data_IF_764220562813
#
_entry.id   IF_764220562813
#
_cell.length_a   1.000
_cell.length_b   1.000
_cell.length_c   1.000
_cell.angle_alpha   90.00
_cell.angle_beta   90.00
_cell.angle_gamma   90.00
#
_symmetry.space_group_name_H-M   'P 1'
#
loop_
_entity.id
_entity.type
_entity.pdbx_description
1 polymer ?
#
# COMPACT_ATOMS: atom_id res chain seq x y z
N UNK A 1 24.22 5.19 -1.54
CA UNK A 1 24.65 4.54 -0.28
C UNK A 1 23.44 3.87 0.18
N UNK A 2 22.33 4.36 0.67
CA UNK A 2 21.46 3.96 1.34
C UNK A 2 20.65 2.82 0.11
N UNK A 3 20.61 3.22 -1.10
CA UNK A 3 20.16 2.28 -1.93
C UNK A 3 21.21 0.56 -1.59
N UNK A 4 22.40 1.25 -1.61
CA UNK A 4 23.32 -0.35 -1.72
C UNK A 4 23.30 -0.75 -0.46
N UNK A 5 23.26 0.11 0.73
CA UNK A 5 22.76 -0.44 2.17
C UNK A 5 21.55 -1.28 2.20
N UNK A 6 20.14 -0.99 1.60
CA UNK A 6 19.41 -1.80 1.41
C UNK A 6 19.56 -2.71 0.98
N UNK A 7 20.07 -2.40 -0.56
CA UNK A 7 20.17 -3.69 -1.86
C UNK A 7 20.97 -5.25 -0.72
N UNK A 8 21.92 -4.87 -0.37
CA UNK A 8 23.41 -5.88 0.09
C UNK A 8 22.55 -6.35 1.50
N UNK A 9 22.00 -5.67 2.30
CA UNK A 9 21.28 -6.20 3.15
C UNK A 9 20.59 -7.23 3.19
N UNK A 10 19.27 -6.76 2.06
CA UNK A 10 18.36 -7.66 2.18
C UNK A 10 19.00 -9.15 1.00
N UNK A 11 19.52 -8.94 -0.21
CA UNK A 11 20.55 -9.70 -0.57
C UNK A 11 21.15 -10.98 0.66
N UNK A 12 21.84 -9.91 1.35
CA UNK A 12 22.46 -11.10 2.87
C UNK A 12 21.50 -11.77 3.04
N UNK A 13 20.18 -11.09 3.69
CA UNK A 13 19.03 -11.67 4.23
C UNK A 13 18.60 -12.56 3.96
N UNK A 14 18.66 -13.61 2.53
CA UNK A 14 17.87 -14.68 1.88
C UNK A 14 17.60 -16.25 2.45
N UNK A 15 16.32 -16.31 2.97
CA UNK A 15 16.18 -17.68 4.05
C UNK A 15 16.90 -17.27 4.67
N UNK A 16 16.85 -16.81 6.09
CA UNK A 16 16.83 -17.17 7.14
C UNK A 16 15.72 -17.17 7.75
N UNK A 17 15.56 -17.95 9.26
CA UNK A 17 14.34 -18.14 9.94
C UNK A 17 13.78 -16.83 10.21
N UNK A 18 13.99 -15.81 10.67
CA UNK A 18 13.29 -14.70 11.40
C UNK A 18 13.54 -13.61 10.10
N UNK A 19 12.66 -12.62 10.50
CA UNK A 19 12.80 -11.52 10.19
C UNK A 19 13.95 -10.59 10.06
N UNK A 20 14.20 -9.75 9.14
CA UNK A 20 15.24 -8.45 8.93
C UNK A 20 14.36 -7.58 9.33
N UNK A 21 15.01 -6.32 9.98
CA UNK A 21 14.43 -4.99 9.91
C UNK A 21 15.75 -4.76 9.78
N UNK A 22 15.78 -4.01 7.84
CA UNK A 22 16.99 -3.41 7.49
C UNK A 22 17.22 -1.69 7.82
N UNK A 23 16.04 -1.12 8.10
CA UNK A 23 16.43 0.59 8.43
C UNK A 23 14.73 1.26 8.37
N UNK A 24 14.19 1.97 9.29
CA UNK A 24 13.29 2.88 8.80
C UNK A 24 13.74 4.06 7.65
N UNK A 25 12.73 4.10 6.69
CA UNK A 25 12.68 5.01 5.69
C UNK A 25 11.42 6.01 5.75
N UNK A 26 11.41 7.28 5.44
CA UNK A 26 10.27 7.58 5.68
C UNK A 26 9.10 7.76 6.69
N UNK A 27 9.48 6.63 7.88
CA UNK A 27 8.87 6.69 8.55
C UNK A 27 8.08 5.22 8.53
N UNK A 28 8.38 4.41 7.80
CA UNK A 28 8.17 2.81 7.46
C UNK A 28 9.70 2.15 7.79
N UNK A 29 9.04 0.93 7.98
CA UNK A 29 10.21 0.09 8.36
C UNK A 29 10.16 -0.86 6.97
N UNK A 30 11.65 -1.40 6.85
CA UNK A 30 11.94 -2.14 5.73
C UNK A 30 12.29 -3.52 6.36
N UNK A 31 11.49 -3.80 6.12
CA UNK A 31 11.28 -5.74 6.87
C UNK A 31 11.63 -6.79 5.92
N UNK A 32 12.74 -7.65 5.50
CA UNK A 32 13.12 -9.24 4.95
C UNK A 32 12.27 -10.01 5.72
N UNK A 33 10.88 -10.63 5.01
CA UNK A 33 10.13 -11.64 5.71
C UNK A 33 11.09 -12.74 5.65
N UNK A 34 10.82 -13.54 7.10
CA UNK A 34 10.99 -14.82 7.12
C UNK A 34 11.28 -15.70 6.09
N UNK A 35 12.29 -16.19 5.74
CA UNK A 35 12.64 -17.31 4.80
C UNK A 35 12.51 -16.72 3.43
N UNK A 36 12.86 -15.43 3.09
CA UNK A 36 12.56 -15.04 1.87
C UNK A 36 13.02 -15.66 0.78
N UNK A 37 12.95 -15.78 -0.44
CA UNK A 37 13.37 -16.35 -1.53
C UNK A 37 13.04 -15.42 -2.47
N UNK A 38 14.66 -15.31 -3.16
CA UNK A 38 14.25 -14.69 -4.45
C UNK A 38 13.40 -14.99 -5.82
N UNK A 39 13.42 -13.90 -6.42
CA UNK A 39 12.08 -14.82 -7.34
C UNK A 39 13.11 -14.53 -9.31
N UNK A 40 12.53 -15.63 -9.94
CA UNK A 40 13.10 -15.17 -11.01
C UNK A 40 12.00 -14.96 -12.20
N UNK A 41 11.99 -13.65 -12.67
CA UNK A 41 10.80 -13.61 -13.36
C UNK A 41 11.17 -14.34 -14.75
N UNK A 42 9.62 -14.94 -15.51
CA UNK A 42 9.90 -15.38 -16.56
C UNK A 42 10.23 -14.37 -17.73
N UNK A 43 10.97 -14.45 -18.68
CA UNK A 43 10.99 -13.73 -19.97
C UNK A 43 11.06 -13.97 -20.83
N UNK A 44 11.04 -13.48 -21.90
CA UNK A 44 11.02 -14.35 -23.48
C UNK A 44 12.17 -13.74 -23.93
N UNK A 45 12.97 -15.20 -24.57
CA UNK A 45 13.75 -15.07 -25.01
C UNK A 45 13.89 -14.19 -26.53
N UNK A 46 15.24 -13.99 -27.47
CA UNK A 46 14.96 -13.93 -28.78
C UNK A 46 14.62 -14.62 -29.47
N UNK A 47 14.03 -15.83 -29.29
CA UNK A 47 12.92 -16.80 -30.08
C UNK A 47 11.63 -16.75 -29.61
N UNK A 48 11.23 -16.25 -28.35
CA UNK A 48 9.68 -15.26 -28.07
C UNK A 48 9.28 -16.48 -26.89
N UNK A 49 10.02 -17.32 -26.32
CA UNK A 49 9.89 -18.25 -25.60
C UNK A 49 10.02 -18.24 -24.24
N UNK A 50 9.02 -18.00 -23.11
CA UNK A 50 9.11 -17.94 -21.75
C UNK A 50 10.27 -19.07 -21.17
N UNK A 51 11.26 -18.14 -20.86
CA UNK A 51 12.69 -18.80 -19.80
C UNK A 51 12.31 -18.24 -18.76
N UNK A 52 13.01 -18.64 -17.65
CA UNK A 52 13.49 -18.24 -16.45
C UNK A 52 15.02 -16.80 -16.57
N UNK A 53 14.69 -16.10 -16.23
CA UNK A 53 15.50 -14.66 -15.89
C UNK A 53 17.00 -14.97 -14.93
N UNK A 54 18.45 -14.85 -15.08
CA UNK A 54 19.14 -14.96 -14.44
C UNK A 54 19.26 -14.41 -13.67
N UNK A 55 18.67 -13.36 -13.61
CA UNK A 55 18.46 -12.10 -12.73
C UNK A 55 17.39 -12.62 -11.58
N UNK A 56 17.94 -12.16 -10.31
CA UNK A 56 16.99 -12.62 -8.92
C UNK A 56 16.44 -11.17 -8.61
N UNK A 57 15.21 -11.36 -8.49
CA UNK A 57 14.29 -10.27 -7.63
C UNK A 57 13.97 -10.72 -6.26
N UNK A 58 14.66 -9.67 -5.83
CA UNK A 58 14.51 -9.57 -3.66
C UNK A 58 12.95 -8.55 -3.64
N UNK A 59 12.31 -9.42 -3.04
CA UNK A 59 11.25 -8.12 -2.22
C UNK A 59 11.31 -8.15 -0.76
N UNK A 60 10.59 -7.02 0.10
CA UNK A 60 10.67 -6.35 0.98
C UNK A 60 9.30 -6.19 1.40
N UNK A 61 8.99 -6.11 3.04
CA UNK A 61 7.70 -5.34 3.25
C UNK A 61 8.25 -4.12 3.82
N UNK A 62 6.77 -3.20 3.33
CA UNK A 62 6.72 -1.43 4.23
C UNK A 62 5.96 -2.01 4.98
N UNK A 63 6.37 -1.89 6.36
CA UNK A 63 5.41 -1.66 7.67
C UNK A 63 4.96 -0.36 8.04
N UNK A 64 4.61 -0.15 8.48
CA UNK A 64 3.85 1.26 9.43
C UNK A 64 2.56 0.60 9.93
N UNK A 65 1.12 1.30 9.24
CA UNK A 65 0.21 0.90 9.81
C UNK A 65 -0.67 -0.51 9.26
N UNK A 66 0.28 -1.43 8.00
CA UNK A 66 0.06 -2.45 7.70
C UNK A 66 1.47 -2.85 7.08
N UNK A 67 1.30 -4.18 6.06
CA UNK A 67 2.60 -4.62 5.66
C UNK A 67 2.25 -4.34 3.84
N UNK A 68 3.04 -3.85 3.19
CA UNK A 68 3.39 -3.60 2.14
C UNK A 68 4.27 -4.15 1.06
N UNK A 69 3.63 -5.57 0.26
CA UNK A 69 5.03 -6.08 -0.74
C UNK A 69 5.59 -4.77 -1.67
N UNK A 70 7.02 -4.89 -1.46
CA UNK A 70 7.52 -4.41 -2.80
C UNK A 70 8.77 -4.87 -3.41
N UNK A 71 8.41 -5.32 -5.10
CA UNK A 71 9.33 -5.61 -5.54
C UNK A 71 10.61 -4.71 -5.45
N UNK A 72 11.73 -4.87 -5.28
CA UNK A 72 12.72 -4.38 -5.00
C UNK A 72 13.55 -4.25 -6.59
N UNK A 73 13.29 -5.25 -7.76
CA UNK A 73 14.22 -5.44 -8.68
C UNK A 73 15.51 -5.42 -8.51
N UNK A 74 16.08 -4.21 -9.58
CA UNK A 74 17.63 -4.53 -9.54
C UNK A 74 17.97 -3.25 -8.46
N UNK A 75 18.85 -3.20 -8.22
CA UNK A 75 19.82 -2.10 -6.99
C UNK A 75 19.44 -0.70 -7.64
N UNK A 76 19.62 -0.45 -8.36
CA UNK A 76 19.55 0.84 -9.17
C UNK A 76 17.68 1.13 -8.66
N UNK A 77 17.23 0.63 -9.29
CA UNK A 77 16.36 1.07 -8.92
C UNK A 77 15.10 0.71 -7.51
N UNK A 78 16.06 0.70 -6.37
CA UNK A 78 15.47 0.25 -4.69
C UNK A 78 14.54 1.50 -4.61
N UNK A 79 15.37 2.49 -4.55
CA UNK A 79 15.06 3.94 -3.58
C UNK A 79 13.84 3.96 -4.55
N UNK A 80 13.82 4.08 -5.72
CA UNK A 80 12.28 4.60 -6.51
C UNK A 80 11.03 3.49 -6.81
N UNK A 81 11.78 2.56 -6.50
CA UNK A 81 10.65 1.57 -6.34
C UNK A 81 9.62 1.76 -4.82
N UNK A 82 10.59 1.86 -3.85
CA UNK A 82 10.13 2.08 -2.23
C UNK A 82 9.26 3.44 -2.47
N UNK A 83 10.04 4.33 -3.32
CA UNK A 83 8.80 6.02 -2.92
C UNK A 83 7.74 5.88 -3.39
N UNK A 84 7.76 4.92 -4.65
CA UNK A 84 6.13 5.07 -5.69
C UNK A 84 5.91 4.55 -4.64
N UNK A 85 6.14 3.17 -3.89
CA UNK A 85 5.06 2.67 -3.57
C UNK A 85 4.37 3.63 -1.93
N UNK A 86 5.31 4.17 -1.48
CA UNK A 86 5.00 5.17 -0.63
C UNK A 86 4.10 6.26 -0.79
N UNK A 87 4.22 7.07 -1.84
CA UNK A 87 3.54 7.92 -2.60
C UNK A 87 2.11 7.38 -3.33
N UNK A 88 1.89 6.15 -3.50
CA UNK A 88 0.99 5.46 -4.15
C UNK A 88 -0.09 5.33 -2.42
N UNK A 89 0.16 5.13 -1.43
CA UNK A 89 -0.31 4.40 -0.55
C UNK A 89 -0.54 6.02 0.29
N UNK A 90 0.04 7.43 0.04
CA UNK A 90 -0.46 8.47 0.41
C UNK A 90 -1.63 8.94 -0.40
N UNK A 91 -1.87 8.81 -1.55
CA UNK A 91 -2.57 9.38 -2.47
C UNK A 91 -3.59 8.14 -2.54
N UNK A 92 -3.92 7.11 -1.86
CA UNK A 92 -4.76 6.34 -1.77
C UNK A 92 -5.40 6.92 -0.47
N UNK A 93 -4.60 7.56 0.90
CA UNK A 93 -5.42 7.54 1.94
C UNK A 93 -5.55 9.42 1.74
N UNK A 94 -5.01 10.00 0.78
CA UNK A 94 -6.01 11.30 0.99
C UNK A 94 -7.42 10.90 -0.09
N UNK A 95 -7.26 10.58 -1.17
CA UNK A 95 -8.41 10.12 -2.10
C UNK A 95 -10.10 9.45 -1.19
N UNK A 96 -9.43 9.02 0.20
CA UNK A 96 -10.41 8.09 0.92
C UNK A 96 -10.70 9.45 2.38
N UNK A 97 -9.86 10.14 2.48
CA UNK A 97 -10.20 11.20 3.15
C UNK A 97 -10.74 12.29 2.90
N UNK A 98 -10.67 12.75 1.21
CA UNK A 98 -11.53 13.39 0.55
C UNK A 98 -12.94 12.81 0.21
N UNK A 99 -13.29 11.79 -0.16
CA UNK A 99 -14.65 11.14 -0.12
C UNK A 99 -15.53 11.20 1.30
N UNK A 100 -14.76 10.90 2.22
CA UNK A 100 -15.46 10.63 3.30
C UNK A 100 -15.79 12.44 4.20
N UNK A 101 -14.96 13.64 3.91
CA UNK A 101 -14.75 14.52 4.22
C UNK A 101 -16.41 15.44 3.18
N UNK A 102 -16.45 14.93 1.65
CA UNK A 102 -17.60 15.28 0.85
C UNK A 102 -18.43 14.82 1.48
N UNK A 103 -18.81 13.26 2.10
CA UNK A 103 -20.11 12.57 2.20
C UNK A 103 -20.49 13.37 3.29
N UNK A 104 -19.42 13.29 4.64
CA UNK A 104 -20.26 14.58 5.55
C UNK A 104 -20.54 16.01 5.33
N UNK A 105 -20.41 16.30 4.50
CA UNK A 105 -20.76 17.60 4.12
C UNK A 105 -21.98 17.69 3.21
N UNK A 106 -22.22 16.73 2.62
CA UNK A 106 -23.64 16.26 2.13
C UNK A 106 -24.51 15.78 3.10
N UNK A 107 -24.19 15.17 4.21
CA UNK A 107 -24.77 15.42 4.92
C UNK A 107 -25.45 15.99 6.04
N UNK A 108 -24.62 17.05 6.48
CA UNK A 108 -24.60 18.10 6.78
C UNK A 108 -26.03 19.22 6.11
N UNK A 109 -25.75 19.08 5.16
CA UNK A 109 -26.34 20.05 4.18
C UNK A 109 -28.01 19.56 3.89
N UNK A 110 -27.97 17.64 3.64
CA UNK A 110 -29.17 17.18 3.82
C UNK A 110 -29.64 17.64 5.66
N UNK A 111 -29.08 17.49 6.46
CA UNK A 111 -30.04 17.55 8.02
C UNK A 111 -30.31 18.90 7.95
N UNK A 112 -29.78 19.90 7.49
CA UNK A 112 -30.45 21.46 7.52
C UNK A 112 -31.27 21.68 6.17
N UNK A 113 -31.49 21.10 5.52
CA UNK A 113 -32.85 21.21 4.31
C UNK A 113 -34.00 20.30 5.41
N UNK A 114 -33.65 19.49 6.33
CA UNK A 114 -34.80 18.54 6.78
C UNK A 114 -35.07 19.33 7.52
N UNK A 115 -34.24 20.17 8.37
CA UNK A 115 -34.89 21.27 9.51
C UNK A 115 -35.68 21.92 8.87
N UNK A 116 -35.86 22.90 7.50
CA UNK A 116 -36.64 23.56 6.92
C UNK A 116 -37.99 22.74 6.24
N UNK A 117 -37.78 21.43 5.72
CA UNK A 117 -38.53 20.59 4.88
C UNK A 117 -38.67 18.89 4.99
N UNK A 118 -40.03 18.81 5.68
CA UNK A 118 -39.94 17.26 5.84
C UNK A 118 -39.87 16.47 4.38
N UNK A 119 -39.45 15.43 4.37
CA UNK A 119 -39.21 14.34 3.03
C UNK A 119 -37.97 13.87 2.59
N UNK A 120 -36.86 14.10 3.23
CA UNK A 120 -35.72 13.59 3.12
C UNK A 120 -35.09 12.72 3.33
N UNK A 121 -35.69 11.96 4.06
CA UNK A 121 -34.89 11.22 5.31
C UNK A 121 -34.54 10.03 4.09
N UNK A 122 -35.40 9.03 3.05
CA UNK A 122 -34.93 8.13 2.28
C UNK A 122 -33.57 8.69 1.91
N UNK A 123 -33.25 9.83 1.96
CA UNK A 123 -31.64 10.36 0.84
C UNK A 123 -30.49 10.22 1.84
N UNK A 124 -31.31 10.82 2.95
CA UNK A 124 -30.37 10.87 4.21
C UNK A 124 -29.88 9.84 4.75
N UNK A 125 -30.96 8.29 4.65
CA UNK A 125 -30.54 7.14 4.91
C UNK A 125 -29.53 6.66 4.14
N UNK A 126 -29.57 6.79 2.42
CA UNK A 126 -28.73 6.30 1.40
C UNK A 126 -27.16 6.77 1.87
N UNK A 127 -27.34 8.26 2.28
CA UNK A 127 -25.98 8.27 2.35
C UNK A 127 -25.09 8.04 3.57
N UNK A 128 -26.18 8.06 4.66
CA UNK A 128 -25.26 7.51 5.90
C UNK A 128 -24.67 5.88 5.58
N UNK A 129 -25.74 5.21 5.13
CA UNK A 129 -25.14 3.99 4.61
C UNK A 129 -23.82 3.55 3.73
N UNK A 130 -23.98 4.82 2.69
CA UNK A 130 -22.68 4.79 2.47
C UNK A 130 -21.35 5.34 3.12
N UNK A 131 -21.52 6.19 4.04
CA UNK A 131 -20.51 7.16 4.91
C UNK A 131 -20.41 5.42 5.54
N UNK A 132 -21.17 4.87 6.62
CA UNK A 132 -20.91 3.72 7.39
C UNK A 132 -19.90 2.61 6.17
N UNK A 133 -20.16 2.32 5.29
CA UNK A 133 -19.31 1.31 4.50
C UNK A 133 -17.85 1.88 4.20
N UNK A 134 -17.97 3.41 3.77
CA UNK A 134 -16.48 3.86 4.19
C UNK A 134 -15.77 3.89 4.91
N UNK A 135 -16.42 3.97 6.56
CA UNK A 135 -16.06 4.16 7.56
C UNK A 135 -15.17 2.63 7.95
N UNK A 136 -15.78 1.48 7.59
CA UNK A 136 -15.95 0.27 7.58
C UNK A 136 -14.51 -0.27 6.73
N UNK A 137 -14.85 0.32 5.98
CA UNK A 137 -13.24 0.02 4.87
C UNK A 137 -12.26 0.58 5.43
N UNK A 138 -12.33 1.65 5.66
CA UNK A 138 -10.64 2.60 6.24
C UNK A 138 -10.66 1.72 7.62
N UNK A 139 -11.72 1.38 8.50
CA UNK A 139 -11.16 0.73 9.67
C UNK A 139 -10.29 -0.91 9.24
N UNK A 140 -11.24 -1.59 8.18
CA UNK A 140 -10.34 -2.74 7.59
C UNK A 140 -8.61 -2.56 7.12
N UNK A 141 -8.53 -1.28 6.97
CA UNK A 141 -7.67 -1.13 6.18
C UNK A 141 -6.08 -0.73 7.71
N UNK A 142 -6.55 0.12 8.06
CA UNK A 142 -5.82 0.89 9.40
C UNK A 142 -5.34 -0.54 10.45
N UNK A 143 -6.59 -1.73 11.03
CA UNK A 143 -6.44 -2.70 11.16
C UNK A 143 -5.48 -3.92 11.09
N UNK A 144 -5.53 -4.01 9.76
CA UNK A 144 -5.52 -5.34 9.19
C UNK A 144 -3.93 -5.11 8.51
#
# INVERSE_FOLDING_TARGET
KTRSLIFNTVKNSVNKPEETCVMEYRGFKIIVPAYMRPRKPKVRNAEGILVESDKEEYYIYLVKNGKHLVNLGEEFGVIRRIDNMINDLRGQKEKYEKRLNDLTVRIDVINNELAREEGFGDNIKALQAELDLLDEELGLKVVS
#
